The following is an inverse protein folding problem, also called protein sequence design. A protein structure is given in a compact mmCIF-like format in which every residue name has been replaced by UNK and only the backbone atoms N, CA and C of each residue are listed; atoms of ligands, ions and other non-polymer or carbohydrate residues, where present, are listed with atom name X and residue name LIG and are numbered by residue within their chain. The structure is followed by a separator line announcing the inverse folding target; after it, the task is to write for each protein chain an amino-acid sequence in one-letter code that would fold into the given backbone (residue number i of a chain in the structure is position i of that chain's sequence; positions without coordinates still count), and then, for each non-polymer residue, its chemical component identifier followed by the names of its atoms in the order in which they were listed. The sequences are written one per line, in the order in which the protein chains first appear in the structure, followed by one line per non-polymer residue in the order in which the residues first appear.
data_IF_172755795566
#
_entry.id   IF_172755795566
#
_cell.length_a   1.000
_cell.length_b   1.000
_cell.length_c   1.000
_cell.angle_alpha   90.00
_cell.angle_beta   90.00
_cell.angle_gamma   90.00
#
_symmetry.space_group_name_H-M   'P 1'
#
loop_
_entity.id
_entity.type
_entity.pdbx_description
1 polymer ?
#
# COMPACT_ATOMS: atom_id res chain seq x y z
N UNK A 1 -9.22 6.97 25.08
CA UNK A 1 -8.58 6.14 24.24
C UNK A 1 -9.32 4.78 25.29
N UNK A 2 -9.68 3.83 24.72
CA UNK A 2 -10.84 2.45 25.06
C UNK A 2 -9.89 1.37 25.93
N UNK A 3 -10.18 0.90 26.98
CA UNK A 3 -10.00 0.51 28.12
C UNK A 3 -10.24 -1.16 27.51
N UNK A 4 -9.12 -1.85 28.12
CA UNK A 4 -8.59 -3.35 27.35
C UNK A 4 -9.91 -4.38 27.66
N UNK A 5 -10.74 -3.65 28.48
CA UNK A 5 -12.58 -4.24 28.98
C UNK A 5 -13.21 -4.40 27.40
N UNK A 6 -13.41 -2.81 27.15
CA UNK A 6 -13.88 -2.40 26.20
C UNK A 6 -13.93 -3.07 24.89
N UNK A 7 -12.30 -3.16 25.01
CA UNK A 7 -11.67 -3.91 23.05
C UNK A 7 -12.17 -5.15 23.56
N UNK A 8 -12.43 -6.07 24.68
CA UNK A 8 -12.42 -7.55 24.59
C UNK A 8 -14.22 -7.27 24.24
N UNK A 9 -14.66 -7.07 24.96
CA UNK A 9 -16.40 -7.12 24.47
C UNK A 9 -16.58 -6.40 23.18
N UNK A 10 -15.58 -5.36 22.52
CA UNK A 10 -16.12 -5.37 20.75
C UNK A 10 -15.62 -5.95 20.29
N UNK A 11 -14.50 -6.88 20.66
CA UNK A 11 -13.37 -7.59 19.62
C UNK A 11 -13.61 -9.30 19.86
N UNK A 12 -14.11 -9.71 20.80
CA UNK A 12 -13.86 -10.91 21.56
C UNK A 12 -12.66 -11.48 22.01
N UNK A 13 -11.66 -10.39 21.68
CA UNK A 13 -10.40 -10.86 22.11
C UNK A 13 -9.75 -10.24 22.78
N UNK A 14 -8.93 -10.90 23.78
CA UNK A 14 -8.34 -10.67 25.39
C UNK A 14 -6.94 -10.50 24.85
N UNK A 15 -6.39 -9.76 26.24
CA UNK A 15 -5.24 -9.58 26.03
C UNK A 15 -4.21 -10.49 25.83
N UNK A 16 -4.61 -11.80 27.07
CA UNK A 16 -3.89 -13.12 26.69
C UNK A 16 -3.80 -13.61 25.78
N UNK A 17 -4.95 -13.84 25.00
CA UNK A 17 -4.91 -14.13 23.36
C UNK A 17 -4.29 -13.52 22.50
N UNK A 18 -4.27 -11.71 22.23
CA UNK A 18 -3.31 -11.30 21.89
C UNK A 18 -1.47 -11.36 22.05
N UNK A 19 -1.01 -11.46 23.42
CA UNK A 19 -0.12 -11.99 23.83
C UNK A 19 0.25 -13.49 23.60
N UNK A 20 -0.53 -15.20 23.37
CA UNK A 20 0.11 -15.56 22.79
C UNK A 20 -0.41 -15.80 21.37
N UNK A 21 -0.73 -15.29 20.54
CA UNK A 21 -0.83 -14.60 19.11
C UNK A 21 0.70 -13.98 19.15
N UNK A 22 1.24 -12.95 19.40
CA UNK A 22 2.87 -12.46 19.47
C UNK A 22 3.20 -13.44 19.49
N UNK A 23 3.65 -13.93 20.91
CA UNK A 23 4.68 -14.94 21.05
C UNK A 23 4.57 -16.29 19.82
N UNK A 24 3.45 -16.61 19.42
CA UNK A 24 3.44 -17.77 18.17
C UNK A 24 4.14 -17.03 16.94
N UNK A 25 3.78 -15.74 16.67
CA UNK A 25 4.16 -15.16 15.39
C UNK A 25 5.52 -14.75 15.64
N UNK A 26 5.82 -14.26 16.85
CA UNK A 26 7.33 -14.30 16.61
C UNK A 26 8.71 -15.72 16.40
N UNK A 27 7.46 -16.61 16.67
CA UNK A 27 8.58 -18.02 16.25
C UNK A 27 8.35 -18.69 14.84
N UNK A 28 7.49 -17.62 14.19
CA UNK A 28 6.82 -18.12 12.80
C UNK A 28 5.92 -18.92 12.40
N UNK A 29 5.34 -19.25 14.04
CA UNK A 29 4.13 -19.76 13.85
C UNK A 29 2.57 -18.93 13.02
N UNK A 30 2.43 -18.96 12.42
CA UNK A 30 0.84 -18.22 11.99
C UNK A 30 -0.45 -19.30 12.52
N UNK A 31 -0.82 -19.61 13.25
CA UNK A 31 -2.37 -19.83 13.58
C UNK A 31 -3.31 -20.22 11.67
N UNK A 32 -3.97 -20.83 11.03
CA UNK A 32 -5.03 -21.28 10.29
C UNK A 32 -3.81 -21.79 8.77
N UNK A 33 -4.79 -22.04 8.05
CA UNK A 33 -4.29 -22.71 6.71
C UNK A 33 -3.94 -21.47 5.89
N UNK A 34 -3.42 -21.35 5.15
CA UNK A 34 -2.90 -20.02 4.08
C UNK A 34 -4.04 -20.22 2.93
N UNK A 35 -5.01 -19.36 3.01
CA UNK A 35 -6.12 -18.99 1.56
C UNK A 35 -5.41 -18.68 0.35
N UNK A 36 -4.03 -18.49 0.18
CA UNK A 36 -3.48 -18.15 -0.99
C UNK A 36 -1.91 -18.50 -0.75
N UNK A 37 -1.43 -18.13 -2.13
CA UNK A 37 -0.14 -18.40 -2.15
C UNK A 37 0.69 -17.11 -0.77
N UNK A 38 1.75 -18.04 -0.15
CA UNK A 38 2.57 -17.14 0.80
C UNK A 38 3.68 -16.47 -0.40
N UNK A 39 3.74 -15.45 -0.35
CA UNK A 39 4.59 -14.37 -0.97
C UNK A 39 5.51 -14.24 0.35
N UNK A 40 6.86 -14.37 0.29
CA UNK A 40 7.50 -14.14 1.36
C UNK A 40 8.72 -12.37 0.68
N UNK A 41 8.61 -11.67 1.15
CA UNK A 41 8.66 -10.68 1.25
C UNK A 41 7.75 -9.05 1.52
N UNK A 42 7.93 -8.13 0.12
CA UNK A 42 7.50 -6.91 0.82
C UNK A 42 6.03 -7.06 -0.76
N UNK A 43 5.01 -7.58 -0.50
CA UNK A 43 3.95 -7.22 -1.70
C UNK A 43 4.29 -6.65 -2.54
N UNK A 44 4.19 -6.96 -4.12
CA UNK A 44 4.64 -6.44 -5.39
C UNK A 44 3.22 -5.12 -5.16
N UNK A 45 3.54 -3.74 -5.26
CA UNK A 45 2.36 -2.58 -5.64
C UNK A 45 1.08 -3.00 -6.35
N UNK A 46 1.70 -3.55 -7.60
CA UNK A 46 1.02 -4.01 -8.99
C UNK A 46 1.08 -5.47 -9.24
N UNK A 47 0.75 -6.22 -8.47
CA UNK A 47 1.25 -7.83 -8.62
C UNK A 47 2.00 -7.88 -9.60
N UNK A 48 2.51 -7.20 -10.07
CA UNK A 48 3.86 -7.44 -10.90
C UNK A 48 5.22 -6.65 -11.06
N UNK A 49 6.56 -7.31 -11.39
CA UNK A 49 7.72 -6.45 -10.95
C UNK A 49 7.68 -5.21 -11.93
N UNK A 50 7.94 -3.91 -10.80
CA UNK A 50 8.17 -2.40 -11.56
C UNK A 50 9.45 -2.16 -11.85
N UNK A 51 9.61 -1.40 -12.96
CA UNK A 51 11.00 -1.16 -13.64
C UNK A 51 10.94 0.93 -12.91
N UNK A 52 11.78 1.29 -12.44
CA UNK A 52 11.95 2.81 -12.51
C UNK A 52 11.96 3.59 -14.04
N UNK A 53 11.48 4.40 -14.04
CA UNK A 53 11.27 5.46 -15.59
C UNK A 53 11.34 6.33 -14.85
N UNK A 54 12.11 6.87 -14.79
CA UNK A 54 12.80 9.09 -14.67
C UNK A 54 13.17 9.71 -15.47
N UNK A 55 12.53 10.90 -15.39
CA UNK A 55 14.04 11.92 -16.55
C UNK A 55 13.85 13.28 -15.20
N UNK A 56 15.22 14.05 -15.38
CA UNK A 56 14.97 15.38 -14.67
C UNK A 56 14.32 16.53 -15.49
N UNK A 57 13.44 17.49 -14.59
CA UNK A 57 12.99 18.18 -15.20
C UNK A 57 13.21 19.71 -14.72
N UNK A 58 12.95 20.86 -14.93
CA UNK A 58 13.08 22.05 -14.61
C UNK A 58 12.14 22.08 -13.36
N UNK A 59 12.92 22.51 -11.86
CA UNK A 59 11.89 23.25 -10.57
C UNK A 59 11.12 23.41 -10.57
N UNK A 60 10.92 24.78 -12.09
CA UNK A 60 9.32 25.47 -12.26
C UNK A 60 8.34 24.34 -12.35
N UNK A 61 8.54 23.64 -13.39
CA UNK A 61 7.75 22.08 -14.12
C UNK A 61 7.14 21.37 -12.53
N UNK A 62 8.33 20.76 -11.95
CA UNK A 62 8.13 20.21 -10.58
C UNK A 62 6.57 20.75 -9.60
N UNK A 63 7.25 22.10 -9.52
CA UNK A 63 6.32 22.61 -9.17
C UNK A 63 4.94 22.83 -9.29
N UNK A 64 4.80 22.67 -10.41
CA UNK A 64 3.41 23.03 -11.33
C UNK A 64 2.71 21.48 -11.14
N UNK A 65 3.57 20.50 -11.22
CA UNK A 65 2.98 19.05 -11.30
C UNK A 65 2.33 18.95 -9.87
N UNK A 66 3.78 19.53 -8.98
CA UNK A 66 2.92 19.18 -7.52
C UNK A 66 1.70 19.99 -7.17
N UNK A 67 1.18 21.42 -7.35
CA UNK A 67 0.34 22.01 -7.52
C UNK A 67 -0.73 21.20 -8.18
N UNK A 68 -0.77 20.65 -9.30
CA UNK A 68 -1.93 20.08 -10.06
C UNK A 68 -2.39 18.77 -9.24
N UNK A 69 -1.07 17.86 -8.92
CA UNK A 69 -1.28 16.74 -8.21
C UNK A 69 -2.35 17.31 -6.84
N UNK A 70 -1.71 18.31 -5.77
CA UNK A 70 -3.04 18.37 -5.17
C UNK A 70 -3.89 19.00 -5.34
N UNK A 71 -3.97 19.75 -6.45
CA UNK A 71 -5.46 20.10 -6.62
C UNK A 71 -6.41 18.75 -7.10
N UNK A 72 -5.88 17.89 -7.24
CA UNK A 72 -6.57 16.55 -7.56
C UNK A 72 -6.68 15.92 -6.22
N UNK A 73 -6.32 16.28 -5.39
CA UNK A 73 -5.89 15.31 -4.16
C UNK A 73 -5.49 13.92 -4.22
N UNK A 74 -4.45 14.00 -5.05
CA UNK A 74 -3.73 12.76 -5.47
C UNK A 74 -1.54 13.40 -5.06
N UNK A 75 -0.88 11.97 -5.27
CA UNK A 75 0.36 12.35 -4.91
C UNK A 75 0.96 12.41 -6.60
N UNK A 76 1.66 13.38 -6.85
CA UNK A 76 2.89 13.16 -7.59
C UNK A 76 3.23 12.07 -8.87
N UNK A 77 3.25 11.48 -8.29
CA UNK A 77 3.51 9.57 -8.79
C UNK A 77 2.38 8.77 -9.12
N UNK A 78 0.79 9.49 -8.95
CA UNK A 78 -0.42 9.01 -9.52
C UNK A 78 -0.80 9.33 -10.67
N UNK A 79 -0.30 11.14 -10.23
CA UNK A 79 -0.69 12.20 -11.34
C UNK A 79 -0.14 11.90 -12.82
N UNK A 80 1.23 11.40 -12.43
CA UNK A 80 2.26 11.10 -13.32
C UNK A 80 1.78 9.54 -14.18
N UNK A 81 1.01 8.51 -13.40
CA UNK A 81 1.01 7.19 -14.03
C UNK A 81 -0.31 7.76 -14.76
N UNK A 82 -0.92 8.56 -14.28
CA UNK A 82 -2.69 8.92 -14.92
C UNK A 82 -2.58 9.37 -16.19
N UNK A 83 -1.33 10.68 -16.09
CA UNK A 83 -1.36 10.77 -18.18
C UNK A 83 -0.58 10.46 -18.78
N UNK A 84 0.07 9.41 -18.52
CA UNK A 84 1.38 8.24 -19.21
C UNK A 84 -0.23 7.34 -19.22
N UNK A 85 -0.89 6.67 -18.27
CA UNK A 85 -2.23 5.59 -18.89
C UNK A 85 -3.05 6.27 -19.97
N UNK A 86 -3.41 7.48 -19.74
CA UNK A 86 -4.18 8.10 -20.83
C UNK A 86 -3.38 8.14 -22.27
N UNK A 87 -2.16 8.72 -22.05
CA UNK A 87 -1.55 8.67 -23.88
C UNK A 87 -1.38 7.59 -24.29
N UNK A 88 -0.80 6.09 -23.17
CA UNK A 88 -1.07 4.91 -23.91
C UNK A 88 -2.27 4.57 -24.77
N UNK A 89 -3.65 4.60 -23.69
CA UNK A 89 -4.89 4.56 -24.25
C UNK A 89 -5.51 5.19 -25.61
N UNK A 90 -4.96 6.56 -25.23
CA UNK A 90 -5.09 7.44 -26.72
C UNK A 90 -4.38 7.20 -28.10
N UNK A 91 -3.11 5.92 -28.01
CA UNK A 91 -2.63 5.40 -28.99
C UNK A 91 -2.69 4.15 -29.12
N UNK A 92 -3.58 3.28 -28.16
CA UNK A 92 -4.12 2.07 -28.67
C UNK A 92 -3.32 0.91 -27.54
N UNK A 93 -2.20 1.48 -27.46
CA UNK A 93 -0.71 0.71 -26.49
C UNK A 93 -1.52 0.18 -25.06
N UNK A 94 -2.56 0.38 -24.40
CA UNK A 94 -2.98 -0.16 -22.82
C UNK A 94 -4.34 -0.40 -23.08
#
# INVERSE_FOLDING_TARGET
MKTCEELKREYGIGFEQIRQWDESCTRGDFPGTPTGPISVGRPLMFGEKTRQVGFKEPETMVAAIDERAASLGIKRSDYLRHLVDEDLKAAGLA
#
